data_IF_233611651128
#
_entry.id   IF_233611651128
#
_cell.length_a   1.000
_cell.length_b   1.000
_cell.length_c   1.000
_cell.angle_alpha   90.00
_cell.angle_beta   90.00
_cell.angle_gamma   90.00
#
_symmetry.space_group_name_H-M   'P 1'
#
loop_
_entity.id
_entity.type
_entity.pdbx_description
1 polymer ?
#
# COMPACT_ATOMS: atom_id res chain seq x y z
N UNK A 1 -11.73 -7.06 -9.90
CA UNK A 1 -13.04 -6.37 -10.00
C UNK A 1 -13.31 -5.27 -8.74
N UNK A 2 -12.56 -5.59 -7.73
CA UNK A 2 -12.85 -4.57 -6.61
C UNK A 2 -12.32 -2.99 -6.59
N UNK A 3 -11.21 -3.29 -6.98
CA UNK A 3 -10.45 -1.95 -7.61
C UNK A 3 -10.83 -1.60 -8.77
N UNK A 4 -11.38 -2.51 -9.24
CA UNK A 4 -11.75 -1.72 -11.09
C UNK A 4 -12.57 -0.87 -11.09
N UNK A 5 -13.69 -1.32 -9.72
CA UNK A 5 -15.21 -1.32 -9.80
C UNK A 5 -14.84 -0.15 -8.97
N UNK A 6 -14.03 0.43 -8.17
CA UNK A 6 -13.67 1.43 -7.19
C UNK A 6 -12.90 2.68 -7.85
N UNK A 7 -11.69 2.76 -8.77
CA UNK A 7 -11.30 3.28 -9.61
C UNK A 7 -11.76 3.99 -10.38
N UNK A 8 -12.93 3.00 -11.41
CA UNK A 8 -14.21 3.67 -11.99
C UNK A 8 -15.30 4.31 -11.51
N UNK A 9 -15.31 4.33 -10.52
CA UNK A 9 -16.59 4.94 -9.27
C UNK A 9 -17.95 3.68 -9.72
N UNK A 10 -18.18 3.78 -11.00
CA UNK A 10 -19.11 2.86 -11.34
C UNK A 10 -19.25 1.95 -12.59
N UNK A 11 -19.43 1.02 -12.96
CA UNK A 11 -19.51 0.25 -14.05
C UNK A 11 -19.98 -1.56 -14.30
N UNK A 12 -20.26 -1.73 -15.46
CA UNK A 12 -21.23 -2.41 -15.56
C UNK A 12 -20.81 -3.69 -15.55
N UNK A 13 -21.49 -5.24 -15.28
CA UNK A 13 -20.93 -6.62 -15.70
C UNK A 13 -20.50 -6.78 -16.53
N UNK A 14 -20.59 -6.60 -18.34
CA UNK A 14 -20.30 -6.57 -19.96
C UNK A 14 -18.88 -5.70 -19.68
N UNK A 15 -19.03 -4.61 -19.18
CA UNK A 15 -17.56 -3.98 -19.43
C UNK A 15 -16.45 -4.28 -18.45
N UNK A 16 -16.16 -5.03 -17.57
CA UNK A 16 -15.68 -5.66 -16.22
C UNK A 16 -15.47 -7.26 -17.40
N UNK A 17 -16.35 -7.70 -17.93
CA UNK A 17 -15.85 -8.75 -18.86
C UNK A 17 -14.91 -8.39 -19.86
N UNK A 18 -14.70 -7.70 -20.50
CA UNK A 18 -14.10 -7.12 -21.65
C UNK A 18 -12.70 -6.13 -20.72
N UNK A 19 -12.91 -5.81 -19.66
CA UNK A 19 -11.24 -5.16 -19.32
C UNK A 19 -10.62 -6.11 -18.74
N UNK A 20 -11.08 -7.10 -17.98
CA UNK A 20 -10.66 -8.20 -17.35
C UNK A 20 -9.97 -9.58 -17.67
N UNK A 21 -9.10 -9.76 -17.37
CA UNK A 21 -8.17 -11.03 -17.89
C UNK A 21 -8.96 -12.58 -17.29
N UNK A 22 -10.05 -13.27 -16.52
CA UNK A 22 -10.81 -14.03 -16.07
C UNK A 22 -12.00 -14.05 -16.84
N UNK A 23 -12.70 -15.24 -16.91
CA UNK A 23 -13.83 -15.85 -17.50
C UNK A 23 -15.22 -14.83 -17.38
N UNK A 24 -16.04 -14.84 -18.53
CA UNK A 24 -16.89 -13.74 -18.16
C UNK A 24 -18.23 -14.38 -17.32
N UNK A 25 -17.71 -15.85 -16.80
CA UNK A 25 -18.82 -16.82 -15.86
C UNK A 25 -17.90 -16.71 -14.40
N UNK A 26 -16.63 -16.17 -14.51
CA UNK A 26 -16.11 -16.16 -12.97
C UNK A 26 -16.00 -14.40 -12.70
N UNK A 27 -16.66 -13.48 -13.99
CA UNK A 27 -16.96 -12.36 -13.66
C UNK A 27 -18.23 -11.80 -12.77
N UNK A 28 -19.37 -13.00 -13.22
CA UNK A 28 -20.49 -12.76 -12.83
C UNK A 28 -20.19 -13.60 -11.45
N UNK A 29 -20.11 -14.45 -11.08
CA UNK A 29 -19.44 -15.11 -9.62
C UNK A 29 -18.87 -14.33 -8.74
N UNK A 30 -17.68 -13.98 -9.65
CA UNK A 30 -17.30 -12.67 -8.25
C UNK A 30 -17.75 -11.19 -8.06
N UNK A 31 -18.81 -11.15 -8.96
CA UNK A 31 -19.40 -9.76 -8.69
C UNK A 31 -20.80 -10.15 -7.91
N UNK A 32 -21.23 -11.32 -7.92
CA UNK A 32 -22.38 -11.89 -6.73
C UNK A 32 -21.74 -11.91 -5.20
N UNK A 33 -20.27 -12.56 -5.37
CA UNK A 33 -20.12 -12.88 -4.10
C UNK A 33 -19.41 -11.27 -3.52
N UNK A 34 -19.09 -10.53 -4.18
CA UNK A 34 -18.92 -8.77 -3.60
C UNK A 34 -20.08 -8.42 -3.43
N UNK A 35 -21.15 -8.57 -4.02
CA UNK A 35 -22.51 -8.09 -3.64
C UNK A 35 -23.11 -8.89 -2.47
N UNK A 36 -22.90 -9.84 -2.02
CA UNK A 36 -23.36 -10.72 -0.82
C UNK A 36 -22.53 -10.20 0.41
N UNK A 37 -21.17 -10.01 -0.04
CA UNK A 37 -20.52 -9.78 1.23
C UNK A 37 -20.76 -8.14 1.27
N UNK A 38 -21.40 -7.53 0.54
CA UNK A 38 -21.91 -5.81 0.96
C UNK A 38 -20.56 -5.18 0.69
N UNK A 39 -19.65 -5.43 -0.10
CA UNK A 39 -18.37 -5.04 -0.87
C UNK A 39 -18.59 -4.32 -1.88
N UNK A 40 -19.54 -4.44 -2.96
CA UNK A 40 -20.34 -3.36 -4.02
C UNK A 40 -22.13 -3.38 -3.73
N UNK A 41 -22.45 -2.22 -4.46
CA UNK A 41 -23.58 -2.37 -4.68
C UNK A 41 -24.14 -2.24 -5.96
N UNK A 42 -25.81 -2.47 -6.27
CA UNK A 42 -25.96 -1.77 -7.16
C UNK A 42 -26.63 -0.66 -7.59
N UNK A 43 -26.37 0.16 -8.61
CA UNK A 43 -26.74 2.02 -8.36
C UNK A 43 -28.14 1.84 -9.07
N UNK A 44 -28.58 1.19 -10.09
CA UNK A 44 -29.93 0.93 -11.41
C UNK A 44 -30.57 -0.68 -10.53
N UNK A 45 -31.35 -0.19 -10.41
CA UNK A 45 -32.80 -1.52 -10.29
C UNK A 45 -33.39 -1.55 -11.86
N UNK A 46 -33.46 -0.92 -12.73
CA UNK A 46 -34.40 -0.63 -13.92
C UNK A 46 -34.43 -0.51 -15.10
N UNK A 47 -32.33 -0.18 -14.91
CA UNK A 47 -31.95 -0.53 -16.31
C UNK A 47 -31.76 -1.98 -16.84
N UNK A 48 -31.42 -2.01 -18.01
CA UNK A 48 -31.30 -3.19 -18.32
C UNK A 48 -30.06 -4.35 -18.21
N UNK A 49 -29.11 -3.61 -17.66
CA UNK A 49 -27.91 -3.94 -17.76
C UNK A 49 -27.36 -3.21 -16.03
N UNK A 50 -27.23 -4.31 -15.16
CA UNK A 50 -26.53 -3.44 -13.64
C UNK A 50 -26.11 -3.17 -13.85
N UNK A 51 -25.45 -2.11 -13.34
CA UNK A 51 -24.24 -1.03 -12.97
C UNK A 51 -24.30 -1.28 -11.17
N UNK A 52 -22.43 -0.93 -10.94
CA UNK A 52 -21.97 -1.60 -9.52
C UNK A 52 -21.26 -0.30 -9.20
N UNK A 53 -20.94 -0.26 -8.04
CA UNK A 53 -20.38 0.75 -6.97
C UNK A 53 -19.67 0.27 -6.28
N UNK A 54 -18.31 0.56 -5.72
CA UNK A 54 -17.60 -0.40 -4.46
C UNK A 54 -17.98 0.78 -3.46
N UNK A 55 -18.13 -0.41 -2.74
CA UNK A 55 -18.49 0.69 -0.93
C UNK A 55 -16.94 -0.06 -0.24
N UNK A 56 -16.85 1.66 0.52
CA UNK A 56 -15.97 1.16 1.34
C UNK A 56 -16.17 0.12 2.38
N UNK A 57 -15.00 -0.27 3.21
CA UNK A 57 -14.96 -1.29 3.82
C UNK A 57 -13.84 -0.67 4.79
N UNK A 58 -14.09 -1.64 6.32
CA UNK A 58 -13.07 -1.60 7.25
C UNK A 58 -13.13 -3.09 7.63
N UNK A 59 -11.98 -4.06 7.77
CA UNK A 59 -12.03 -5.76 8.06
C UNK A 59 -10.85 -5.62 8.68
N UNK A 60 -11.29 -5.78 10.25
CA UNK A 60 -10.00 -5.93 11.23
C UNK A 60 -9.80 -7.15 11.37
N UNK A 61 -8.60 -8.03 11.41
CA UNK A 61 -8.55 -9.39 11.95
C UNK A 61 -7.23 -9.23 13.20
N UNK A 62 -7.10 -10.30 14.03
CA UNK A 62 -6.52 -10.38 15.00
C UNK A 62 -6.03 -11.44 15.29
N UNK A 63 -4.65 -11.69 14.94
CA UNK A 63 -4.35 -13.05 14.85
C UNK A 63 -3.53 -13.53 16.36
N UNK A 64 -3.72 -13.83 16.60
CA UNK A 64 -2.88 -14.05 18.60
C UNK A 64 -2.94 -12.16 18.98
N UNK A 65 -2.17 -12.17 18.71
CA UNK A 65 -1.31 -10.50 19.79
C UNK A 65 -1.20 -9.55 18.40
N UNK A 66 -1.66 -9.48 17.64
CA UNK A 66 -1.70 -8.77 16.33
C UNK A 66 -2.75 -8.59 15.48
N UNK A 67 -3.30 -7.11 16.14
CA UNK A 67 -4.51 -6.57 14.95
C UNK A 67 -3.82 -5.57 13.49
N UNK A 68 -4.44 -6.47 12.76
CA UNK A 68 -4.58 -5.26 11.31
C UNK A 68 -5.65 -5.32 10.65
N UNK A 69 -5.60 -4.03 9.86
CA UNK A 69 -6.99 -3.50 9.22
C UNK A 69 -6.49 -3.96 7.64
N UNK A 70 -7.86 -4.43 7.45
CA UNK A 70 -7.93 -4.86 5.63
C UNK A 70 -8.54 -3.54 5.34
N UNK A 71 -8.07 -2.21 4.35
CA UNK A 71 -8.83 -1.26 3.83
C UNK A 71 -8.81 -1.59 2.70
N UNK A 72 -9.80 -0.85 1.27
CA UNK A 72 -9.58 -0.81 0.22
C UNK A 72 -8.06 -0.17 -0.36
N UNK A 73 -7.90 0.57 0.35
CA UNK A 73 -5.98 0.95 -0.02
C UNK A 73 -5.27 0.05 0.05
N UNK A 74 -5.19 -0.74 1.30
CA UNK A 74 -4.47 -1.87 1.47
C UNK A 74 -4.66 -3.12 0.18
N UNK A 75 -5.89 -3.56 -0.42
CA UNK A 75 -6.25 -4.02 -1.20
C UNK A 75 -5.79 -3.60 -2.99
N UNK A 76 -6.19 -2.25 -2.92
CA UNK A 76 -5.22 -1.53 -3.81
C UNK A 76 -3.74 -1.47 -3.95
N UNK A 77 -3.40 -1.77 -3.09
CA UNK A 77 -1.64 -2.16 -3.33
C UNK A 77 -1.93 -4.03 -3.47
N UNK A 78 -2.21 -4.52 -2.86
CA UNK A 78 -2.38 -6.37 -3.51
C UNK A 78 -2.89 -6.53 -4.66
N UNK A 79 -4.13 -5.36 -5.14
CA UNK A 79 -4.16 -5.61 -6.39
C UNK A 79 -2.87 -5.38 -8.02
N UNK A 80 -2.05 -4.90 -7.26
CA UNK A 80 -0.81 -4.57 -8.34
C UNK A 80 0.21 -5.53 -8.34
N UNK A 81 -0.15 -6.90 -7.63
CA UNK A 81 0.76 -8.25 -6.67
C UNK A 81 1.38 -8.73 -8.41
N UNK A 82 0.84 -8.68 -9.87
CA UNK A 82 1.33 -9.50 -10.86
C UNK A 82 2.62 -8.40 -11.44
N UNK A 83 2.64 -7.01 -10.97
CA UNK A 83 3.51 -5.79 -11.25
C UNK A 83 4.54 -5.93 -10.66
N UNK A 84 4.54 -5.76 -9.09
CA UNK A 84 5.38 -6.27 -8.46
C UNK A 84 5.50 -7.71 -7.50
N UNK A 85 6.32 -8.06 -8.05
CA UNK A 85 6.93 -9.68 -7.56
C UNK A 85 7.34 -9.16 -6.14
N UNK A 86 7.78 -8.86 -5.13
CA UNK A 86 7.22 -8.27 -3.95
C UNK A 86 6.58 -8.80 -3.01
N UNK A 87 5.29 -7.69 -4.00
CA UNK A 87 3.95 -7.96 -3.17
C UNK A 87 3.17 -9.23 -3.49
N UNK A 88 3.67 -10.13 -4.71
CA UNK A 88 3.05 -11.25 -4.66
C UNK A 88 4.14 -12.72 -3.84
N UNK A 89 5.59 -12.75 -3.52
CA UNK A 89 6.07 -13.59 -2.85
C UNK A 89 5.78 -12.77 -1.18
N UNK A 90 5.62 -11.80 -0.96
CA UNK A 90 4.87 -11.76 0.49
C UNK A 90 3.69 -12.42 1.14
N UNK A 91 2.94 -12.40 -0.07
CA UNK A 91 1.28 -12.60 0.05
C UNK A 91 1.39 -13.97 -0.40
N UNK A 92 2.49 -14.79 -1.06
CA UNK A 92 2.44 -16.43 -1.08
C UNK A 92 2.70 -16.95 -0.04
N UNK A 93 4.38 -15.89 0.30
CA UNK A 93 5.04 -16.93 1.71
C UNK A 93 4.73 -17.13 2.76
N UNK A 94 3.83 -15.38 3.50
CA UNK A 94 3.62 -15.42 4.30
C UNK A 94 1.95 -15.01 4.66
N UNK A 95 0.82 -14.99 3.52
CA UNK A 95 -0.05 -14.53 3.84
C UNK A 95 -0.18 -12.97 4.34
N UNK A 96 -1.73 -12.91 4.26
CA UNK A 96 -2.47 -11.52 3.99
C UNK A 96 -2.53 -10.78 5.48
N UNK A 97 -2.08 -11.40 6.52
CA UNK A 97 -1.80 -10.89 7.95
C UNK A 97 -0.67 -10.15 7.77
N UNK A 98 0.37 -10.63 7.25
CA UNK A 98 1.85 -10.87 7.55
C UNK A 98 1.84 -9.35 6.46
N UNK A 99 1.37 -9.76 5.41
CA UNK A 99 1.39 -8.45 4.46
C UNK A 99 0.57 -7.48 5.00
N UNK A 100 -0.49 -7.17 5.47
CA UNK A 100 -0.94 -5.88 5.87
C UNK A 100 0.02 -5.64 7.22
N UNK A 101 0.40 -6.19 8.28
CA UNK A 101 1.47 -5.70 9.23
C UNK A 101 2.56 -4.98 8.64
N UNK A 102 2.77 -5.12 7.55
CA UNK A 102 4.29 -4.95 6.39
C UNK A 102 4.07 -3.34 5.87
N UNK A 103 2.76 -3.76 5.27
CA UNK A 103 1.95 -1.97 4.87
C UNK A 103 1.92 -1.43 5.37
N UNK A 104 1.32 -1.51 6.96
CA UNK A 104 1.07 -0.65 8.18
C UNK A 104 2.45 -0.11 8.63
N UNK A 105 3.87 -0.91 8.58
CA UNK A 105 4.89 -0.78 9.27
C UNK A 105 5.72 0.06 7.73
N UNK A 106 5.85 -0.01 6.49
CA UNK A 106 6.19 0.41 5.40
C UNK A 106 5.12 2.33 5.13
N UNK A 107 4.35 1.99 5.95
CA UNK A 107 3.55 3.47 6.45
C UNK A 107 4.17 4.46 7.64
N UNK A 108 4.40 4.06 8.50
CA UNK A 108 4.94 4.01 9.67
C UNK A 108 6.59 4.42 8.94
N UNK A 109 7.00 3.76 8.00
CA UNK A 109 8.53 4.12 7.48
C UNK A 109 8.41 5.28 6.95
N UNK A 110 7.55 5.74 5.81
CA UNK A 110 7.38 6.91 5.26
C UNK A 110 6.71 8.17 6.23
N UNK A 111 7.13 7.86 7.43
CA UNK A 111 6.80 8.78 8.41
C UNK A 111 7.83 9.02 9.51
N UNK A 112 9.22 8.04 9.02
CA UNK A 112 10.51 8.05 10.24
C UNK A 112 10.34 7.21 11.59
N UNK A 113 9.08 7.09 11.56
CA UNK A 113 8.97 6.17 13.01
C UNK A 113 9.59 4.69 13.10
N UNK A 114 9.76 4.08 12.16
CA UNK A 114 10.21 2.98 11.96
C UNK A 114 11.31 2.99 11.10
N UNK A 115 12.49 1.75 11.14
CA UNK A 115 13.06 1.58 9.91
C UNK A 115 13.27 0.54 8.98
N UNK A 116 13.76 -0.16 8.15
CA UNK A 116 13.50 -1.05 7.26
C UNK A 116 14.03 -2.41 8.08
N UNK A 117 14.93 -2.49 9.33
CA UNK A 117 15.65 -3.51 9.89
C UNK A 117 14.39 -3.56 10.64
N UNK A 118 13.92 -2.87 11.41
CA UNK A 118 12.28 -3.19 12.45
C UNK A 118 11.25 -3.93 11.64
N UNK A 119 10.92 -3.13 10.40
CA UNK A 119 10.03 -3.97 9.45
C UNK A 119 10.45 -5.52 9.40
N UNK A 120 11.46 -5.51 8.83
CA UNK A 120 12.21 -7.02 8.90
C UNK A 120 11.88 -7.83 9.94
N UNK A 121 12.03 -7.72 11.01
CA UNK A 121 12.08 -8.60 12.18
C UNK A 121 10.67 -8.34 13.06
N UNK A 122 9.36 -7.25 12.84
CA UNK A 122 8.32 -7.26 13.23
C UNK A 122 7.60 -7.93 12.34
N UNK A 123 7.39 -7.88 10.84
CA UNK A 123 6.95 -8.72 9.92
C UNK A 123 7.57 -10.45 9.69
N UNK A 124 8.11 -10.73 10.20
CA UNK A 124 8.90 -11.65 10.36
C UNK A 124 9.47 -12.08 8.66
N UNK A 125 10.36 -10.97 7.75
CA UNK A 125 10.69 -11.49 6.84
C UNK A 125 12.22 -10.90 6.93
N UNK A 126 12.69 -11.57 5.59
CA UNK A 126 14.53 -11.10 5.17
C UNK A 126 14.40 -9.54 5.34
N UNK A 127 15.97 -9.49 5.59
CA UNK A 127 15.87 -8.16 4.93
C UNK A 127 15.96 -7.79 3.33
N UNK A 128 16.19 -8.51 2.80
CA UNK A 128 16.05 -8.36 1.14
C UNK A 128 14.73 -8.49 0.71
N UNK A 129 13.99 -9.43 1.12
CA UNK A 129 12.47 -9.65 1.18
C UNK A 129 11.83 -8.08 1.07
N UNK A 130 12.23 -7.40 2.96
CA UNK A 130 11.49 -6.34 3.61
C UNK A 130 11.75 -4.74 2.44
N UNK A 131 13.15 -4.88 2.07
CA UNK A 131 13.98 -3.99 1.26
C UNK A 131 12.52 -3.72 -0.11
N UNK A 132 12.64 -5.28 -1.11
CA UNK A 132 12.38 -4.86 -2.18
C UNK A 132 10.75 -4.88 -1.99
N UNK A 133 9.85 -5.29 -0.64
CA UNK A 133 7.98 -4.46 -0.41
C UNK A 133 8.42 -3.47 -0.38
N UNK A 134 9.25 -2.79 0.63
CA UNK A 134 9.34 -1.08 0.67
C UNK A 134 9.14 -0.44 -0.66
N UNK A 135 10.37 -1.03 -1.56
CA UNK A 135 10.16 -0.18 -2.40
C UNK A 135 8.86 -0.37 -3.59
N UNK A 136 8.41 -1.15 -3.86
CA UNK A 136 7.15 -1.63 -4.40
C UNK A 136 5.83 -0.82 -3.77
N UNK A 137 5.90 -0.95 -2.47
CA UNK A 137 4.91 -0.25 -2.01
C UNK A 137 5.03 1.40 -1.71
N UNK A 138 6.49 2.21 -1.76
CA UNK A 138 6.70 3.27 -2.42
C UNK A 138 6.35 3.47 -3.71
N UNK A 139 6.69 3.25 -4.55
CA UNK A 139 6.30 3.41 -5.66
C UNK A 139 4.90 3.17 -6.48
N UNK A 140 4.10 2.72 -5.11
CA UNK A 140 2.63 2.83 -5.67
C UNK A 140 2.09 3.63 -4.89
N UNK A 141 2.52 4.03 -3.48
CA UNK A 141 1.78 4.96 -2.97
C UNK A 141 2.40 6.57 -3.36
N UNK A 142 3.34 6.51 -3.92
CA UNK A 142 4.02 7.68 -4.10
C UNK A 142 4.85 8.27 -2.83
N UNK A 143 5.31 7.72 -1.87
CA UNK A 143 5.91 7.27 -0.36
C UNK A 143 7.43 8.31 -0.81
N UNK A 144 8.07 8.83 -2.09
CA UNK A 144 9.32 8.73 -2.42
C UNK A 144 9.48 10.31 -2.32
N UNK A 145 8.57 10.87 -2.33
CA UNK A 145 8.69 12.50 -2.74
C UNK A 145 8.72 13.35 -1.26
N UNK A 146 9.23 13.44 0.08
CA UNK A 146 9.22 14.29 0.87
C UNK A 146 10.87 14.14 1.06
N UNK A 147 11.80 14.06 0.45
CA UNK A 147 12.73 14.86 0.47
C UNK A 147 13.23 15.90 -0.36
N UNK A 148 12.61 17.47 0.30
CA UNK A 148 13.68 18.74 -0.36
C UNK A 148 14.98 17.80 -0.68
N UNK A 149 15.31 18.18 -2.22
CA UNK A 149 16.17 17.13 -2.63
C UNK A 149 17.50 17.70 -1.62
N UNK A 150 18.12 16.08 -1.60
CA UNK A 150 19.62 15.66 -0.85
C UNK A 150 20.20 17.84 -0.62
N UNK A 151 20.17 18.25 0.32
CA UNK A 151 21.15 19.11 0.06
C UNK A 151 22.60 18.71 0.06
N UNK A 152 22.87 19.29 -1.21
CA UNK A 152 24.37 18.71 -0.93
C UNK A 152 24.92 20.26 -0.85
N UNK A 153 25.20 20.09 0.65
CA UNK A 153 26.04 20.83 1.31
C UNK A 153 27.60 20.75 0.64
N UNK A 154 27.96 22.03 -0.13
CA UNK A 154 29.05 22.15 -0.36
C UNK A 154 29.84 22.64 0.78
N UNK A 155 31.34 22.63 0.45
CA UNK A 155 32.06 23.83 1.35
C UNK A 155 31.59 25.33 1.36
N UNK A 156 31.32 25.46 0.22
CA UNK A 156 30.58 27.06 -0.03
C UNK A 156 29.33 27.47 0.95
N UNK A 157 28.88 26.57 1.31
CA UNK A 157 27.19 26.64 1.41
C UNK A 157 27.69 26.85 3.47
N UNK A 158 29.10 26.62 3.59
CA UNK A 158 29.07 27.14 5.58
C UNK A 158 30.06 28.94 4.81
N UNK A 159 29.72 29.94 5.55
CA UNK A 159 30.10 30.94 5.52
C UNK A 159 31.55 30.58 6.48
N UNK A 160 32.69 31.21 5.83
CA UNK A 160 34.21 31.03 6.27
C UNK A 160 34.24 32.58 7.30
N UNK A 161 32.81 33.24 7.44
CA UNK A 161 33.10 34.06 8.33
C UNK A 161 31.92 33.70 10.02
N UNK A 162 31.92 33.16 9.60
CA UNK A 162 30.82 32.64 11.12
C UNK A 162 32.24 32.03 11.74
N UNK A 163 32.66 32.73 12.69
CA UNK A 163 34.00 32.47 13.50
C UNK A 163 33.97 31.09 14.49
N UNK A 164 34.59 30.48 14.48
CA UNK A 164 35.66 30.23 15.24
C UNK A 164 34.98 29.52 16.38
N UNK A 165 33.83 28.91 16.43
CA UNK A 165 33.53 27.69 17.69
C UNK A 165 34.16 26.50 18.67
N UNK A 166 35.66 27.02 18.57
CA UNK A 166 36.91 26.47 19.00
C UNK A 166 37.31 27.38 20.76
N UNK A 167 36.78 28.85 20.42
CA UNK A 167 37.00 29.91 21.58
C UNK A 167 36.33 29.46 22.53
N UNK A 168 35.77 28.71 23.84
CA UNK A 168 35.57 28.38 24.81
C UNK A 168 35.24 27.26 25.21
N UNK A 169 36.75 26.37 25.56
CA UNK A 169 36.99 25.40 26.04
C UNK A 169 38.80 26.31 26.52
N UNK A 170 39.20 27.56 26.75
CA UNK A 170 40.29 27.83 27.81
C UNK A 170 39.82 29.31 28.20
N UNK A 171 39.43 29.21 29.40
CA UNK A 171 40.16 29.97 30.33
C UNK A 171 39.05 29.64 32.17
N UNK A 172 40.05 29.66 32.86
CA UNK A 172 39.93 29.40 34.35
C UNK A 172 38.86 28.60 34.82
#
# INVERSE_FOLDING_TARGET
LYTSIRRSGTTTGPELVETTTVSKKTVYDYLHKLEQAGLISKVDHDSRTAAYTAEEFELTLTVRDTEVSITPELIEVIAQKNEYPAIERVLGDHGIVTFALAYDLVKAHSEGDVTIRQIANLADLSSGTAYDLIEAIYSILDLGDDESAPATYTPDDFDEDEGDLLEEFDDK
#
